data_IF_698659751244
#
_entry.id   IF_698659751244
#
_cell.length_a   1.000
_cell.length_b   1.000
_cell.length_c   1.000
_cell.angle_alpha   90.00
_cell.angle_beta   90.00
_cell.angle_gamma   90.00
#
_symmetry.space_group_name_H-M   'P 1'
#
loop_
_entity.id
_entity.type
_entity.pdbx_description
1 polymer ?
#
# COMPACT_ATOMS: atom_id res chain seq x y z
N UNK A 1 -9.19 -51.13 -6.04
CA UNK A 1 -9.23 -50.01 -6.94
C UNK A 1 -10.24 -49.46 -7.44
N UNK A 2 -10.58 -48.08 -6.59
CA UNK A 2 -10.71 -46.56 -7.21
C UNK A 2 -9.61 -45.61 -6.52
N UNK A 3 -9.19 -44.73 -7.85
CA UNK A 3 -8.55 -43.56 -6.77
C UNK A 3 -8.89 -42.15 -6.41
N UNK A 4 -9.03 -41.86 -5.27
CA UNK A 4 -9.20 -40.38 -4.86
C UNK A 4 -8.62 -39.51 -5.34
N UNK A 5 -9.05 -38.93 -6.35
CA UNK A 5 -8.95 -37.37 -6.52
C UNK A 5 -8.77 -36.59 -5.87
N UNK A 6 -7.10 -35.98 -6.05
CA UNK A 6 -6.98 -35.08 -4.85
C UNK A 6 -7.41 -33.75 -5.63
N UNK A 7 -8.46 -32.79 -5.41
CA UNK A 7 -8.28 -31.72 -6.08
C UNK A 7 -6.78 -30.79 -5.13
N UNK A 8 -6.16 -30.59 -6.25
CA UNK A 8 -5.48 -29.20 -5.75
C UNK A 8 -5.83 -28.27 -6.49
N UNK A 9 -7.21 -27.37 -5.89
CA UNK A 9 -6.86 -26.30 -6.44
C UNK A 9 -6.15 -25.11 -5.97
N UNK A 10 -5.49 -25.24 -6.77
CA UNK A 10 -4.09 -23.64 -6.35
C UNK A 10 -5.12 -22.54 -6.53
N UNK A 11 -4.94 -22.23 -5.30
CA UNK A 11 -6.14 -20.45 -5.08
C UNK A 11 -5.25 -20.04 -5.60
N UNK A 12 -6.16 -19.75 -7.40
CA UNK A 12 -5.41 -18.44 -7.96
C UNK A 12 -5.95 -16.98 -6.96
N UNK A 13 -4.68 -16.46 -6.21
CA UNK A 13 -4.79 -14.97 -5.56
C UNK A 13 -6.16 -14.15 -6.56
N UNK A 14 -7.14 -14.28 -5.45
CA UNK A 14 -8.34 -13.34 -5.82
C UNK A 14 -7.61 -11.87 -6.09
N UNK A 15 -8.03 -11.08 -7.42
CA UNK A 15 -7.76 -9.91 -7.25
C UNK A 15 -8.62 -9.05 -6.14
N UNK A 16 -7.96 -8.03 -5.23
CA UNK A 16 -8.72 -7.69 -4.33
C UNK A 16 -9.84 -7.03 -5.06
N UNK A 17 -11.03 -7.13 -5.36
CA UNK A 17 -12.34 -6.68 -5.22
C UNK A 17 -12.05 -5.45 -4.86
N UNK A 18 -13.08 -4.35 -5.19
CA UNK A 18 -13.69 -3.45 -4.76
C UNK A 18 -14.69 -3.69 -3.89
N UNK A 19 -14.65 -4.37 -2.77
CA UNK A 19 -15.90 -5.18 -2.39
C UNK A 19 -16.31 -4.29 -0.82
N UNK A 20 -17.62 -4.41 -0.52
CA UNK A 20 -17.33 -4.02 0.79
C UNK A 20 -16.44 -4.07 2.20
N UNK A 21 -15.67 -5.07 1.95
CA UNK A 21 -14.68 -5.61 2.92
C UNK A 21 -13.43 -4.48 2.99
N UNK A 22 -13.18 -4.24 1.60
CA UNK A 22 -11.97 -3.26 1.50
C UNK A 22 -12.52 -2.00 2.47
N UNK A 23 -13.64 -1.19 1.99
CA UNK A 23 -14.50 -0.09 2.51
C UNK A 23 -14.37 -0.13 3.89
N UNK A 24 -14.55 -1.47 4.58
CA UNK A 24 -14.69 -1.57 6.34
C UNK A 24 -12.85 -1.51 6.65
N UNK A 25 -11.96 -1.78 5.54
CA UNK A 25 -10.60 -2.11 5.84
C UNK A 25 -10.30 -0.93 5.87
N UNK A 26 -10.12 0.18 4.36
CA UNK A 26 -9.91 1.46 4.66
C UNK A 26 -10.46 2.72 5.62
N UNK A 27 -12.08 2.49 6.24
CA UNK A 27 -12.46 3.02 7.23
C UNK A 27 -12.09 2.40 8.44
N UNK A 28 -11.65 1.69 9.07
CA UNK A 28 -10.31 0.74 9.92
C UNK A 28 -9.29 1.78 10.08
N UNK A 29 -8.16 2.12 8.87
CA UNK A 29 -7.17 2.55 8.86
C UNK A 29 -7.27 3.91 8.77
N UNK A 30 -8.50 4.27 8.35
CA UNK A 30 -8.75 6.42 8.44
C UNK A 30 -8.91 6.61 9.99
N UNK A 31 -9.51 5.53 10.78
CA UNK A 31 -9.70 5.79 11.87
C UNK A 31 -8.75 6.40 12.95
N UNK A 32 -7.67 5.59 12.55
CA UNK A 32 -6.04 5.47 13.18
C UNK A 32 -5.54 6.32 12.59
N UNK A 33 -5.49 6.64 11.29
CA UNK A 33 -5.07 8.44 10.81
C UNK A 33 -5.79 9.53 11.50
N UNK A 34 -7.09 9.44 11.62
CA UNK A 34 -7.27 10.79 11.99
C UNK A 34 -8.81 10.29 13.30
N UNK A 35 -7.24 10.24 14.39
CA UNK A 35 -8.05 9.78 15.91
C UNK A 35 -9.09 10.82 16.61
N UNK A 36 -8.85 11.87 16.49
CA UNK A 36 -9.94 12.94 16.81
C UNK A 36 -9.79 14.27 15.84
N UNK A 37 -10.94 14.72 15.86
CA UNK A 37 -11.22 16.25 15.52
C UNK A 37 -10.26 17.35 15.17
N UNK A 38 -9.30 17.35 16.50
CA UNK A 38 -8.64 18.20 16.68
C UNK A 38 -7.22 17.75 16.48
N UNK A 39 -7.50 16.72 15.94
CA UNK A 39 -5.62 16.02 15.21
C UNK A 39 -4.76 16.84 14.53
N UNK A 40 -3.61 16.99 14.64
CA UNK A 40 -3.04 17.94 13.89
C UNK A 40 -3.13 17.45 12.10
N UNK A 41 -3.56 15.96 11.92
CA UNK A 41 -4.14 15.53 10.45
C UNK A 41 -5.11 16.56 10.28
N UNK A 42 -6.20 16.60 10.67
CA UNK A 42 -7.20 16.85 10.43
C UNK A 42 -6.74 18.70 10.19
N UNK A 43 -6.14 19.24 10.73
CA UNK A 43 -5.72 21.15 10.77
C UNK A 43 -5.24 21.16 9.16
N UNK A 44 -4.03 19.97 9.22
CA UNK A 44 -3.10 19.60 7.97
C UNK A 44 -4.22 19.39 6.61
N UNK A 45 -5.11 18.78 7.01
CA UNK A 45 -6.27 17.94 5.43
C UNK A 45 -6.77 19.88 5.99
N UNK A 46 -7.47 20.61 6.68
CA UNK A 46 -8.34 21.46 6.57
C UNK A 46 -7.37 22.70 5.71
N UNK A 47 -5.72 22.75 6.22
CA UNK A 47 -5.21 23.59 5.13
C UNK A 47 -4.95 23.17 3.69
N UNK A 48 -4.82 22.19 3.49
CA UNK A 48 -5.08 21.44 2.31
C UNK A 48 -6.19 21.36 1.28
N UNK A 49 -6.93 21.94 1.73
CA UNK A 49 -8.45 22.40 1.11
C UNK A 49 -8.64 23.52 0.76
N UNK A 50 -8.28 24.45 1.91
CA UNK A 50 -7.95 25.69 1.64
C UNK A 50 -7.16 26.40 0.29
N UNK A 51 -5.89 25.40 0.44
CA UNK A 51 -4.69 25.77 -0.35
C UNK A 51 -5.30 25.45 -2.04
N UNK A 52 -5.99 23.88 -2.04
CA UNK A 52 -6.22 23.69 -3.37
C UNK A 52 -7.34 24.51 -3.69
N UNK A 53 -8.53 24.41 -2.75
CA UNK A 53 -9.41 25.77 -3.73
C UNK A 53 -9.09 26.82 -4.21
N UNK A 54 -7.81 27.66 -3.57
CA UNK A 54 -7.33 28.89 -3.68
C UNK A 54 -6.39 28.69 -4.66
N UNK A 55 -5.25 27.51 -4.92
CA UNK A 55 -4.97 27.28 -6.37
C UNK A 55 -6.02 27.11 -7.22
N UNK A 56 -7.04 26.37 -7.23
CA UNK A 56 -7.93 26.48 -8.62
C UNK A 56 -8.50 27.70 -9.34
N UNK A 57 -8.71 28.57 -8.27
CA UNK A 57 -9.52 29.70 -8.20
C UNK A 57 -7.79 30.62 -9.39
N UNK A 58 -6.92 30.73 -8.88
CA UNK A 58 -5.83 31.23 -9.35
C UNK A 58 -5.55 30.27 -10.60
N UNK A 59 -5.85 29.33 -11.25
CA UNK A 59 -5.47 28.46 -12.06
C UNK A 59 -6.66 29.04 -13.15
N UNK A 60 -7.92 29.17 -12.70
CA UNK A 60 -8.95 29.77 -13.85
C UNK A 60 -8.32 30.80 -14.16
N UNK A 61 -7.94 31.90 -13.38
CA UNK A 61 -7.36 32.90 -13.92
C UNK A 61 -6.38 32.86 -14.73
N UNK A 62 -5.37 31.83 -14.38
CA UNK A 62 -3.98 32.38 -15.20
C UNK A 62 -4.84 32.00 -16.78
N UNK A 63 -5.75 30.31 -16.42
CA UNK A 63 -6.22 30.57 -17.75
C UNK A 63 -7.02 31.39 -18.84
N UNK A 64 -7.38 32.15 -18.12
CA UNK A 64 -8.13 33.36 -18.97
C UNK A 64 -7.09 34.40 -19.15
N UNK A 65 -6.34 34.84 -18.93
CA UNK A 65 -5.12 35.80 -19.17
C UNK A 65 -4.91 35.82 -20.53
N UNK A 66 -4.69 34.35 -21.32
CA UNK A 66 -4.82 34.58 -22.98
C UNK A 66 -5.85 35.15 -23.66
N UNK A 67 -7.05 34.84 -23.48
CA UNK A 67 -8.03 35.70 -23.95
C UNK A 67 -7.99 37.20 -23.93
N UNK A 68 -7.23 37.66 -22.76
CA UNK A 68 -7.33 39.15 -22.69
C UNK A 68 -5.80 39.61 -23.12
N UNK A 69 -4.84 38.60 -23.60
CA UNK A 69 -3.87 39.38 -24.06
C UNK A 69 -4.45 39.36 -25.89
N UNK A 70 -5.63 38.42 -26.50
CA UNK A 70 -5.71 38.60 -28.10
C UNK A 70 -6.90 40.01 -27.70
N UNK A 71 -7.68 40.19 -26.71
CA UNK A 71 -8.18 41.82 -26.35
C UNK A 71 -7.16 42.82 -26.97
N UNK A 72 -6.01 42.75 -26.07
CA UNK A 72 -5.12 43.97 -26.32
C UNK A 72 -4.12 44.20 -26.98
N UNK A 73 -4.29 42.78 -27.52
CA UNK A 73 -3.22 42.92 -29.07
C UNK A 73 -4.12 43.32 -29.97
N UNK A 74 -5.20 42.79 -30.25
CA UNK A 74 -6.07 43.31 -30.76
C UNK A 74 -6.42 45.16 -31.20
N UNK A 75 -6.91 45.41 -29.99
CA UNK A 75 -7.24 46.61 -29.38
C UNK A 75 -5.93 47.82 -29.60
N UNK A 76 -4.36 47.05 -29.81
CA UNK A 76 -2.84 47.80 -30.10
C UNK A 76 -2.88 48.87 -28.68
N UNK A 77 -3.25 48.30 -27.60
CA UNK A 77 -3.20 48.86 -26.57
C UNK A 77 -1.77 48.36 -25.61
N UNK A 78 -0.80 49.04 -25.56
CA UNK A 78 0.45 48.94 -25.40
C UNK A 78 0.81 48.90 -23.60
N UNK A 79 -0.72 49.89 -22.99
CA UNK A 79 -0.68 50.28 -21.53
C UNK A 79 -1.11 48.62 -20.74
N UNK A 80 -2.49 48.67 -21.74
CA UNK A 80 -3.05 46.99 -21.23
C UNK A 80 -2.45 45.98 -21.01
N UNK A 81 -1.20 45.78 -22.60
CA UNK A 81 -0.63 44.86 -22.69
C UNK A 81 0.72 44.66 -21.27
N UNK A 82 1.10 46.03 -21.09
CA UNK A 82 2.14 45.82 -19.55
C UNK A 82 1.64 45.41 -18.58
N UNK A 83 0.67 46.11 -18.14
CA UNK A 83 -0.59 45.45 -17.15
C UNK A 83 -0.63 43.96 -16.79
N UNK A 84 -1.27 43.30 -18.16
CA UNK A 84 -1.58 42.18 -18.13
C UNK A 84 -0.22 41.31 -17.88
N UNK A 85 0.78 41.91 -18.60
CA UNK A 85 2.17 41.01 -18.78
C UNK A 85 2.49 40.88 -17.07
N UNK A 86 2.27 42.45 -16.40
CA UNK A 86 2.97 42.44 -14.85
C UNK A 86 2.26 41.18 -14.16
N UNK A 87 0.58 41.73 -14.42
CA UNK A 87 -0.12 40.42 -13.33
C UNK A 87 0.02 39.04 -13.48
N UNK A 88 -0.04 38.56 -15.06
CA UNK A 88 0.47 37.35 -15.37
C UNK A 88 1.42 36.99 -14.68
N UNK A 89 2.81 37.73 -14.97
CA UNK A 89 3.95 37.28 -13.73
C UNK A 89 3.77 36.71 -12.20
N UNK A 90 2.89 38.22 -11.86
CA UNK A 90 2.17 37.84 -10.33
C UNK A 90 1.69 36.59 -10.02
N UNK A 91 0.60 36.13 -11.03
CA UNK A 91 -0.68 35.31 -11.14
C UNK A 91 0.13 33.99 -11.15
N UNK A 92 1.28 33.55 -12.09
CA UNK A 92 1.99 32.83 -12.31
C UNK A 92 3.02 32.22 -11.37
N UNK A 93 3.65 33.30 -10.18
CA UNK A 93 4.35 33.08 -9.66
C UNK A 93 3.55 32.70 -8.03
N UNK A 94 2.72 33.11 -8.24
CA UNK A 94 1.30 32.52 -6.76
C UNK A 94 1.08 31.20 -7.07
N UNK A 95 0.44 30.95 -8.27
CA UNK A 95 0.23 29.69 -8.58
C UNK A 95 1.25 28.56 -8.46
N UNK A 96 3.03 29.35 -8.58
CA UNK A 96 3.91 27.93 -7.97
C UNK A 96 4.00 28.23 -6.91
N UNK A 97 3.97 28.83 -6.09
CA UNK A 97 3.84 28.93 -4.27
C UNK A 97 3.38 28.25 -4.07
N UNK A 98 1.94 28.28 -4.35
CA UNK A 98 0.85 27.34 -3.97
C UNK A 98 0.79 25.97 -4.08
N UNK A 99 0.70 25.72 -5.34
CA UNK A 99 1.24 24.54 -5.92
C UNK A 99 2.45 23.73 -5.15
N UNK A 100 3.77 24.66 -4.60
CA UNK A 100 4.73 24.18 -3.96
C UNK A 100 4.03 23.75 -2.48
N UNK A 101 3.01 24.39 -2.06
CA UNK A 101 2.83 24.36 -0.67
C UNK A 101 1.69 22.73 -0.54
N UNK A 102 0.74 23.19 -1.74
CA UNK A 102 0.07 21.88 -1.85
C UNK A 102 0.75 20.49 -1.53
N UNK A 103 2.38 20.33 -2.53
CA UNK A 103 2.71 19.52 -2.41
C UNK A 103 3.94 19.28 -1.02
N UNK A 104 4.42 20.33 -0.66
CA UNK A 104 4.72 20.85 1.20
C UNK A 104 3.74 19.65 2.26
N UNK A 105 2.49 19.95 1.79
CA UNK A 105 1.23 19.75 3.19
C UNK A 105 1.40 17.94 2.66
N UNK A 106 1.16 17.45 1.19
CA UNK A 106 0.71 16.31 1.08
C UNK A 106 2.11 15.43 1.36
N UNK A 107 3.22 16.21 1.24
CA UNK A 107 4.68 15.63 1.79
C UNK A 107 4.01 15.14 3.36
N UNK A 108 3.93 16.11 3.93
CA UNK A 108 4.25 15.78 5.09
C UNK A 108 3.10 15.25 6.15
N UNK A 109 1.91 15.41 5.33
CA UNK A 109 0.40 14.09 5.94
C UNK A 109 1.36 13.27 5.12
N UNK A 110 1.58 12.40 3.88
CA UNK A 110 2.34 11.37 4.17
C UNK A 110 3.41 10.57 5.64
N UNK A 111 4.03 11.29 5.83
CA UNK A 111 5.44 11.36 7.22
C UNK A 111 4.19 11.19 7.93
N UNK A 112 3.18 12.45 8.37
CA UNK A 112 2.49 12.18 9.60
C UNK A 112 1.55 10.89 9.80
N UNK A 113 1.40 10.72 8.61
CA UNK A 113 0.57 9.44 8.58
C UNK A 113 1.10 8.10 8.48
N UNK A 114 2.11 7.75 8.31
CA UNK A 114 2.80 6.61 7.90
C UNK A 114 3.50 6.49 9.68
N UNK A 115 3.37 7.81 10.16
CA UNK A 115 4.09 7.37 11.54
C UNK A 115 2.78 7.34 12.69
N UNK A 116 1.60 7.34 12.39
CA UNK A 116 0.43 6.86 12.88
C UNK A 116 0.25 5.45 12.61
N UNK A 117 0.40 5.14 11.89
CA UNK A 117 0.09 4.03 10.86
C UNK A 117 0.89 2.70 11.49
N UNK A 118 2.28 2.81 11.01
CA UNK A 118 3.33 2.25 11.56
C UNK A 118 3.39 2.22 13.24
N UNK A 119 3.27 3.19 13.70
CA UNK A 119 2.76 2.92 15.42
C UNK A 119 2.18 2.35 15.92
N UNK A 120 0.44 2.40 15.23
CA UNK A 120 -0.36 1.32 15.37
C UNK A 120 -0.30 -0.05 15.12
N UNK A 121 0.58 -0.84 13.83
CA UNK A 121 0.83 -1.98 13.10
C UNK A 121 1.96 -2.49 14.46
N UNK A 122 3.15 -1.92 14.87
CA UNK A 122 4.08 -1.92 15.87
C UNK A 122 3.31 -2.32 17.03
N UNK A 123 2.24 -1.86 17.52
CA UNK A 123 1.57 -1.75 18.94
C UNK A 123 0.95 -3.20 18.69
N UNK A 124 0.38 -3.49 18.01
CA UNK A 124 -0.60 -4.82 18.04
C UNK A 124 0.94 -5.76 17.81
N UNK A 125 1.90 -5.74 16.70
CA UNK A 125 3.00 -6.78 16.09
C UNK A 125 3.46 -7.22 17.74
N UNK A 126 4.05 -6.09 18.57
CA UNK A 126 4.88 -6.90 19.04
C UNK A 126 4.02 -6.99 20.77
N UNK A 127 2.69 -6.86 21.02
CA UNK A 127 2.02 -7.06 22.01
C UNK A 127 2.27 -8.53 21.83
N UNK A 128 2.51 -8.64 23.18
CA UNK A 128 2.72 -10.29 23.86
C UNK A 128 3.95 -11.74 22.60
N UNK A 129 3.20 -12.25 22.16
CA UNK A 129 3.72 -13.14 21.14
C UNK A 129 3.41 -13.05 19.72
N UNK A 130 2.74 -12.04 19.62
CA UNK A 130 1.66 -11.69 17.89
C UNK A 130 3.32 -11.84 16.94
N UNK A 131 4.20 -10.95 17.18
CA UNK A 131 5.26 -11.98 16.07
C UNK A 131 5.38 -13.10 15.86
N UNK A 132 5.66 -13.85 17.06
CA UNK A 132 6.51 -15.08 17.01
C UNK A 132 5.28 -15.83 16.36
N UNK A 133 3.55 -15.81 16.52
CA UNK A 133 2.61 -16.44 16.40
C UNK A 133 2.70 -16.29 14.39
N UNK A 134 2.75 -15.68 14.11
CA UNK A 134 2.36 -14.50 12.66
C UNK A 134 3.65 -15.11 11.54
N UNK A 135 4.53 -15.07 12.21
CA UNK A 135 6.29 -15.21 11.28
C UNK A 135 6.22 -17.03 11.71
N UNK A 136 5.85 -18.07 12.40
CA UNK A 136 6.57 -19.19 12.94
C UNK A 136 5.10 -20.12 12.84
N UNK A 137 3.79 -19.89 13.12
CA UNK A 137 2.98 -20.45 13.31
C UNK A 137 1.61 -20.39 12.16
N UNK A 138 1.73 -19.04 11.94
CA UNK A 138 0.84 -18.76 10.42
C UNK A 138 1.81 -18.89 8.96
N UNK A 139 1.14 -19.57 8.17
CA UNK A 139 1.39 -19.64 6.67
C UNK A 139 0.35 -18.62 5.78
N UNK A 140 -0.71 -17.80 6.76
CA UNK A 140 -1.91 -16.87 5.58
C UNK A 140 -1.02 -16.16 5.59
N UNK A 141 -0.09 -15.16 6.11
CA UNK A 141 0.34 -13.53 5.37
C UNK A 141 1.69 -14.15 5.46
N UNK A 142 1.85 -13.84 4.22
CA UNK A 142 3.00 -13.48 3.25
C UNK A 142 4.01 -12.45 3.76
N UNK A 143 5.59 -12.65 4.33
CA UNK A 143 5.98 -11.15 4.44
C UNK A 143 5.37 -9.89 5.84
N UNK A 144 5.15 -10.53 6.92
CA UNK A 144 4.50 -9.44 7.57
C UNK A 144 5.53 -8.16 7.69
N UNK A 145 6.55 -8.60 7.13
CA UNK A 145 7.95 -7.12 7.51
C UNK A 145 7.55 -6.33 6.53
N UNK A 146 7.69 -7.04 5.13
CA UNK A 146 7.52 -5.76 4.23
C UNK A 146 6.00 -4.89 4.16
N UNK A 147 4.73 -5.75 4.85
CA UNK A 147 3.87 -5.16 4.84
C UNK A 147 3.64 -4.05 5.44
N UNK A 148 3.95 -4.15 7.41
CA UNK A 148 4.40 -2.96 8.08
C UNK A 148 5.34 -1.80 7.83
N UNK A 149 6.48 -2.71 6.92
CA UNK A 149 7.37 -1.04 6.72
C UNK A 149 7.20 -0.98 5.52
N UNK A 150 7.04 -1.53 3.96
CA UNK A 150 7.14 -0.99 2.67
C UNK A 150 5.58 -0.77 2.10
N UNK A 151 4.71 -1.70 2.41
CA UNK A 151 3.38 -1.04 1.73
C UNK A 151 2.54 0.05 2.51
N UNK A 152 3.05 -0.15 4.24
CA UNK A 152 2.25 1.27 5.22
C UNK A 152 2.59 2.19 4.15
N UNK A 153 4.17 2.73 3.91
CA UNK A 153 5.02 3.64 3.50
C UNK A 153 4.17 4.05 2.18
N UNK A 154 4.17 3.02 1.24
CA UNK A 154 3.69 3.09 -0.15
C UNK A 154 2.36 3.91 0.08
N UNK A 155 1.48 2.92 1.26
CA UNK A 155 -0.12 3.22 1.24
C UNK A 155 -0.24 5.15 1.30
N UNK A 156 0.71 5.13 2.51
CA UNK A 156 0.31 6.68 3.01
C UNK A 156 0.99 8.08 1.86
N UNK A 157 1.90 7.42 1.23
CA UNK A 157 2.16 8.29 -0.27
C UNK A 157 1.27 8.41 -1.10
N UNK A 158 0.81 7.35 -1.00
CA UNK A 158 -0.37 7.52 -2.48
C UNK A 158 -1.56 8.23 -2.21
N UNK A 159 -1.90 8.10 -0.72
CA UNK A 159 -2.92 8.40 -0.58
C UNK A 159 -3.16 10.09 -0.19
N UNK A 160 -1.76 10.45 0.30
CA UNK A 160 -1.51 11.86 0.58
C UNK A 160 -1.44 12.54 -0.86
N UNK A 161 -0.94 12.36 -1.86
CA UNK A 161 -1.01 12.59 -3.20
C UNK A 161 -2.00 12.48 -3.67
N UNK A 162 -2.98 12.16 -3.12
CA UNK A 162 -3.97 11.35 -4.01
C UNK A 162 -5.57 12.26 -3.48
N UNK A 163 -5.65 13.23 -2.41
CA UNK A 163 -6.34 13.41 -1.06
C UNK A 163 -6.57 14.92 -1.85
N UNK A 164 -5.71 15.50 -1.97
CA UNK A 164 -5.85 17.15 -3.19
C UNK A 164 -6.68 17.21 -4.10
N UNK A 165 -6.36 15.88 -5.14
CA UNK A 165 -7.26 16.05 -6.66
C UNK A 165 -8.09 15.17 -5.99
N UNK A 166 -8.60 14.32 -5.28
CA UNK A 166 -10.03 13.78 -5.11
C UNK A 166 -10.83 14.58 -4.85
N UNK A 167 -10.36 16.02 -4.04
CA UNK A 167 -11.28 16.70 -2.92
C UNK A 167 -11.59 17.60 -4.37
N UNK A 168 -10.72 18.11 -5.25
CA UNK A 168 -11.21 19.17 -6.03
C UNK A 168 -12.04 18.60 -7.51
N UNK A 169 -11.70 17.42 -7.64
CA UNK A 169 -11.81 16.74 -9.16
C UNK A 169 -13.58 16.84 -9.48
N UNK A 170 -14.14 16.64 -8.26
CA UNK A 170 -15.34 16.76 -8.76
C UNK A 170 -16.48 18.09 -9.08
N UNK A 171 -15.52 19.44 -8.18
CA UNK A 171 -15.93 21.00 -8.55
C UNK A 171 -15.81 21.05 -9.57
N UNK A 172 -14.29 21.10 -9.93
CA UNK A 172 -13.66 21.68 -11.29
C UNK A 172 -14.39 20.26 -12.79
N UNK A 173 -14.56 19.57 -12.27
CA UNK A 173 -15.79 18.62 -13.64
C UNK A 173 -16.66 19.28 -13.62
N UNK A 174 -17.60 19.55 -12.40
CA UNK A 174 -19.12 20.10 -12.65
C UNK A 174 -19.01 21.73 -13.03
N UNK A 175 -18.12 22.42 -12.29
CA UNK A 175 -17.44 24.03 -13.32
C UNK A 175 -17.33 23.41 -14.28
N UNK A 176 -16.01 22.67 -14.96
CA UNK A 176 -15.95 22.88 -16.23
C UNK A 176 -16.81 22.54 -17.44
N UNK A 177 -17.66 21.61 -17.41
CA UNK A 177 -18.81 21.07 -17.39
C UNK A 177 -19.93 21.47 -18.36
N UNK A 178 -20.21 22.57 -17.24
CA UNK A 178 -21.19 23.86 -16.78
C UNK A 178 -20.33 24.55 -17.91
N UNK A 179 -19.54 25.43 -17.70
CA UNK A 179 -19.29 26.18 -18.48
C UNK A 179 -18.66 25.90 -20.05
N UNK A 180 -18.18 24.84 -20.23
CA UNK A 180 -18.00 24.41 -21.70
C UNK A 180 -19.65 24.02 -21.93
N UNK A 181 -20.55 23.25 -21.48
CA UNK A 181 -22.08 23.52 -21.81
C UNK A 181 -22.56 25.22 -22.64
N UNK A 182 -21.92 25.84 -21.53
CA UNK A 182 -22.97 27.68 -22.15
C UNK A 182 -22.07 27.96 -23.23
N UNK A 183 -20.41 27.58 -23.59
CA UNK A 183 -20.02 28.16 -24.51
C UNK A 183 -20.38 27.29 -25.74
N UNK A 184 -20.54 26.55 -25.55
CA UNK A 184 -20.83 25.19 -26.97
C UNK A 184 -22.10 24.50 -27.18
N UNK A 185 -22.48 24.57 -26.32
CA UNK A 185 -24.27 24.07 -26.46
C UNK A 185 -23.96 22.58 -25.97
N UNK A 186 -25.05 21.62 -26.08
CA UNK A 186 -24.80 20.14 -25.64
C UNK A 186 -23.61 19.14 -26.71
N UNK A 187 -23.05 19.69 -27.42
CA UNK A 187 -21.82 19.38 -28.65
C UNK A 187 -20.88 18.97 -27.62
N UNK A 188 -20.80 20.53 -26.68
CA UNK A 188 -19.24 20.41 -26.64
C UNK A 188 -19.35 19.38 -25.29
N UNK A 189 -19.60 19.36 -24.50
CA UNK A 189 -19.97 17.85 -23.19
C UNK A 189 -20.11 16.70 -23.96
N UNK A 190 -20.76 16.61 -24.53
CA UNK A 190 -21.33 15.19 -25.13
C UNK A 190 -19.87 14.82 -25.92
N UNK A 191 -19.61 15.75 -26.72
CA UNK A 191 -18.05 15.25 -27.76
C UNK A 191 -16.80 14.85 -26.77
N UNK A 192 -16.83 15.87 -25.57
CA UNK A 192 -15.66 15.40 -24.47
C UNK A 192 -16.16 14.42 -23.80
N UNK A 193 -17.04 13.97 -23.25
CA UNK A 193 -17.72 12.82 -22.73
C UNK A 193 -17.47 11.59 -23.52
N UNK A 194 -17.91 11.40 -24.46
CA UNK A 194 -17.47 10.40 -25.91
C UNK A 194 -15.95 10.01 -25.98
N UNK A 195 -15.29 11.03 -25.96
CA UNK A 195 -13.97 10.83 -25.94
C UNK A 195 -13.33 10.33 -24.81
N UNK A 196 -13.57 10.91 -23.78
CA UNK A 196 -12.76 10.53 -22.47
C UNK A 196 -13.65 8.75 -22.51
N UNK A 197 -14.59 8.13 -22.93
CA UNK A 197 -14.97 6.81 -22.81
C UNK A 197 -14.13 6.21 -24.27
N UNK A 198 -14.24 6.31 -25.01
CA UNK A 198 -13.04 6.10 -25.84
C UNK A 198 -11.45 6.05 -25.38
N UNK A 199 -11.39 6.98 -24.67
CA UNK A 199 -9.95 6.85 -23.91
C UNK A 199 -9.78 5.69 -22.94
N UNK A 200 -10.57 5.89 -21.81
CA UNK A 200 -10.77 4.97 -20.45
C UNK A 200 -10.94 3.48 -20.87
N UNK A 201 -11.60 3.51 -22.42
CA UNK A 201 -11.56 1.72 -22.91
C UNK A 201 -10.21 1.52 -23.60
N UNK A 202 -9.41 2.20 -24.19
CA UNK A 202 -8.54 1.93 -25.04
C UNK A 202 -7.11 1.64 -23.80
N UNK A 203 -7.37 2.68 -22.74
CA UNK A 203 -6.12 3.08 -21.67
C UNK A 203 -6.39 1.22 -20.72
N UNK A 204 -7.70 0.77 -20.70
CA UNK A 204 -7.81 -0.54 -20.23
C UNK A 204 -7.44 -1.93 -20.37
N UNK A 205 -7.27 -1.51 -22.16
CA UNK A 205 -7.22 -2.62 -23.08
C UNK A 205 -5.61 -2.83 -23.34
N UNK A 206 -5.12 -1.79 -22.59
CA UNK A 206 -3.64 -1.58 -22.97
C UNK A 206 -2.94 -2.08 -21.34
N UNK A 207 -3.58 -1.30 -20.42
CA UNK A 207 -3.28 -1.93 -19.23
C UNK A 207 -2.94 -3.53 -18.95
N UNK A 208 -3.83 -3.98 -19.31
CA UNK A 208 -4.29 -5.50 -19.05
C UNK A 208 -3.07 -6.36 -19.17
N UNK A 209 -2.35 -6.12 -20.04
CA UNK A 209 -0.99 -6.79 -20.37
C UNK A 209 0.11 -6.65 -19.71
N UNK A 210 0.01 -5.31 -19.45
CA UNK A 210 1.44 -4.57 -18.89
C UNK A 210 1.13 -5.02 -17.05
N UNK A 211 -0.23 -5.04 -16.25
CA UNK A 211 -0.27 -5.37 -15.06
C UNK A 211 0.01 -7.07 -14.84
N UNK A 212 0.25 -7.38 -15.59
CA UNK A 212 0.49 -9.52 -15.37
C UNK A 212 1.47 -9.67 -16.01
N UNK A 213 2.73 -8.60 -16.49
CA UNK A 213 3.95 -8.84 -16.94
C UNK A 213 4.19 -8.24 -15.45
N UNK A 214 4.26 -6.83 -14.85
CA UNK A 214 4.68 -6.24 -14.07
C UNK A 214 4.70 -6.85 -12.71
N UNK A 215 3.39 -7.74 -12.51
CA UNK A 215 3.53 -9.19 -11.29
C UNK A 215 4.90 -10.08 -11.80
N UNK A 216 4.60 -10.66 -12.90
CA UNK A 216 5.76 -11.25 -12.71
C UNK A 216 7.62 -10.46 -12.96
N UNK A 217 7.75 -9.62 -12.95
CA UNK A 217 8.78 -8.89 -12.64
C UNK A 217 8.97 -8.90 -11.71
N UNK A 218 7.83 -8.01 -10.55
CA UNK A 218 8.24 -8.26 -9.17
C UNK A 218 8.38 -9.53 -8.41
N UNK A 219 8.04 -10.76 -8.69
CA UNK A 219 8.40 -12.01 -8.39
C UNK A 219 9.78 -12.57 -9.01
N UNK A 220 10.05 -12.52 -10.16
CA UNK A 220 11.64 -12.83 -10.39
C UNK A 220 12.53 -11.58 -9.55
N UNK A 221 12.57 -10.55 -9.46
CA UNK A 221 13.12 -9.24 -8.37
C UNK A 221 13.06 -10.08 -7.55
N UNK A 222 11.97 -10.12 -6.67
CA UNK A 222 12.25 -10.97 -5.60
C UNK A 222 12.95 -12.49 -5.19
N UNK A 223 12.73 -13.20 -6.78
CA UNK A 223 13.93 -14.43 -6.59
C UNK A 223 14.89 -14.22 -6.20
N UNK A 224 15.77 -12.55 -7.49
CA UNK A 224 16.71 -12.14 -7.54
C UNK A 224 17.41 -11.85 -6.09
N UNK A 225 16.83 -11.18 -5.40
CA UNK A 225 16.96 -10.60 -4.11
C UNK A 225 17.01 -11.84 -3.46
N UNK A 226 16.40 -12.81 -3.08
CA UNK A 226 16.30 -13.64 -2.05
C UNK A 226 17.24 -14.41 -2.66
N UNK A 227 17.94 -15.15 -4.06
CA UNK A 227 19.33 -15.48 -4.19
C UNK A 227 20.52 -14.50 -3.47
N UNK A 228 20.77 -13.60 -3.44
CA UNK A 228 21.38 -12.45 -2.75
C UNK A 228 21.68 -13.06 -1.25
N UNK A 229 20.47 -12.83 -0.75
CA UNK A 229 20.26 -12.87 0.58
C UNK A 229 21.13 -14.54 1.36
N UNK A 230 20.54 -15.64 0.25
CA UNK A 230 20.75 -17.05 0.75
C UNK A 230 22.23 -17.33 0.16
N UNK A 231 23.15 -16.47 -0.25
CA UNK A 231 24.28 -15.87 -0.40
C UNK A 231 24.52 -15.31 0.48
N UNK A 232 24.74 -14.28 1.24
CA UNK A 232 25.09 -13.57 2.35
C UNK A 232 24.43 -14.70 3.54
N UNK A 233 24.00 -15.45 3.56
CA UNK A 233 23.51 -16.32 4.84
C UNK A 233 24.54 -17.36 5.25
N UNK A 234 24.76 -18.29 3.28
CA UNK A 234 25.53 -19.07 3.61
C UNK A 234 27.11 -18.25 3.25
N UNK A 235 27.85 -17.47 3.03
CA UNK A 235 28.96 -17.31 2.79
C UNK A 235 29.98 -17.58 3.57
N UNK A 236 29.94 -18.33 4.33
CA UNK A 236 31.72 -19.04 4.76
C UNK A 236 31.14 -20.01 4.30
N UNK A 237 30.00 -21.12 4.21
CA UNK A 237 30.21 -22.05 3.27
C UNK A 237 30.41 -22.43 2.28
N UNK A 238 29.70 -21.19 0.86
CA UNK A 238 30.00 -21.00 -0.30
C UNK A 238 31.49 -20.58 -0.42
N UNK A 239 32.44 -19.79 0.35
CA UNK A 239 33.66 -19.63 -0.18
C UNK A 239 34.46 -21.08 0.89
N UNK A 240 34.08 -21.78 1.72
CA UNK A 240 34.90 -23.06 2.22
C UNK A 240 34.77 -23.80 0.87
N UNK A 241 33.49 -24.08 0.37
CA UNK A 241 33.47 -24.85 -1.23
C UNK A 241 34.07 -23.87 -2.33
N UNK A 242 34.67 -22.87 -2.54
CA UNK A 242 35.05 -22.34 -3.74
C UNK A 242 34.11 -22.01 -4.47
N UNK A 243 32.80 -21.75 -4.03
CA UNK A 243 31.55 -22.11 -4.79
C UNK A 243 31.37 -20.56 -6.00
N UNK A 244 32.27 -19.68 -5.84
CA UNK A 244 31.89 -18.48 -6.52
C UNK A 244 31.69 -18.18 -7.97
N UNK A 245 32.40 -19.08 -9.05
CA UNK A 245 32.17 -19.22 -10.49
C UNK A 245 30.64 -19.84 -10.62
N UNK A 246 30.06 -21.30 -9.48
CA UNK A 246 29.07 -21.49 -9.82
C UNK A 246 27.74 -20.81 -9.30
N UNK A 247 28.06 -19.83 -8.10
CA UNK A 247 27.09 -19.22 -7.24
C UNK A 247 27.06 -17.65 -8.66
N UNK A 248 28.17 -17.17 -9.35
CA UNK A 248 28.10 -16.21 -10.06
C UNK A 248 26.71 -16.93 -11.06
N UNK A 249 27.22 -17.91 -12.00
CA UNK A 249 26.45 -18.28 -13.42
C UNK A 249 25.06 -18.88 -12.72
N UNK A 250 24.63 -18.93 -11.35
CA UNK A 250 23.47 -19.37 -10.95
C UNK A 250 22.64 -17.84 -11.03
N UNK A 251 23.68 -17.28 -10.11
CA UNK A 251 22.63 -15.52 -10.06
C UNK A 251 22.54 -15.01 -11.16
N UNK A 252 23.87 -15.02 -12.04
CA UNK A 252 23.64 -13.84 -13.07
C UNK A 252 22.12 -14.57 -13.99
N UNK A 253 22.38 -16.32 -14.10
CA UNK A 253 21.10 -16.48 -14.68
C UNK A 253 19.61 -16.11 -14.31
N UNK A 254 19.35 -15.88 -13.30
CA UNK A 254 18.21 -15.53 -12.53
C UNK A 254 18.09 -13.56 -13.03
N UNK A 255 19.14 -13.06 -12.81
CA UNK A 255 19.33 -12.16 -13.67
C UNK A 255 18.86 -11.55 -14.90
N UNK A 256 19.46 -12.37 -15.94
CA UNK A 256 18.93 -12.47 -17.16
C UNK A 256 17.10 -12.92 -17.62
N UNK A 257 16.98 -13.24 -16.85
CA UNK A 257 15.79 -13.75 -16.84
C UNK A 257 14.52 -12.83 -15.90
N UNK A 258 15.25 -12.25 -15.33
CA UNK A 258 14.39 -10.77 -14.37
C UNK A 258 14.69 -9.54 -16.11
N UNK A 259 15.66 -9.66 -16.47
CA UNK A 259 16.36 -8.54 -17.58
C UNK A 259 15.33 -8.70 -18.92
N UNK A 260 15.54 -9.68 -19.01
CA UNK A 260 14.42 -10.23 -20.43
C UNK A 260 12.59 -10.10 -20.07
N UNK A 261 12.29 -10.35 -18.66
CA UNK A 261 10.97 -9.95 -18.44
C UNK A 261 10.81 -8.11 -18.21
N UNK A 262 12.01 -7.86 -17.23
CA UNK A 262 11.76 -6.11 -17.60
C UNK A 262 11.72 -5.54 -19.12
N UNK A 263 12.78 -5.86 -19.76
CA UNK A 263 12.19 -5.61 -21.24
C UNK A 263 11.32 -5.82 -22.48
N UNK A 264 10.40 -6.97 -21.41
CA UNK A 264 9.38 -7.33 -22.52
C UNK A 264 8.36 -6.33 -21.69
N UNK A 265 8.00 -5.74 -20.55
CA UNK A 265 7.29 -4.69 -19.81
C UNK A 265 7.94 -3.60 -20.60
N UNK A 266 8.99 -3.46 -20.37
CA UNK A 266 9.08 -1.99 -21.53
C UNK A 266 8.65 -2.27 -22.97
N UNK A 267 8.94 -2.93 -23.62
CA UNK A 267 7.78 -2.97 -25.12
C UNK A 267 6.51 -2.80 -24.72
N UNK A 268 5.75 -3.29 -23.43
CA UNK A 268 4.50 -3.27 -23.43
C UNK A 268 3.82 -1.98 -22.95
N UNK A 269 4.66 -1.36 -22.15
CA UNK A 269 4.92 -0.04 -21.38
C UNK A 269 5.14 1.13 -22.87
N UNK A 270 5.75 1.04 -23.80
CA UNK A 270 5.64 2.15 -25.12
C UNK A 270 4.53 2.22 -25.99
N UNK A 271 3.56 1.06 -25.79
CA UNK A 271 2.26 0.72 -26.31
C UNK A 271 1.39 1.89 -25.83
N UNK A 272 1.26 1.77 -24.36
CA UNK A 272 0.73 2.50 -23.52
C UNK A 272 1.07 3.84 -23.52
N UNK A 273 2.45 4.23 -23.50
CA UNK A 273 2.93 5.87 -23.20
C UNK A 273 1.91 6.27 -25.19
N UNK A 274 2.78 5.81 -26.14
CA UNK A 274 1.72 5.81 -27.63
C UNK A 274 0.60 6.39 -27.45
N UNK A 275 -0.39 5.55 -26.95
CA UNK A 275 -1.45 5.11 -26.61
C UNK A 275 -2.38 6.47 -25.62
N UNK A 276 -1.87 6.90 -24.62
CA UNK A 276 -1.61 7.76 -23.68
C UNK A 276 -1.82 9.32 -24.45
N UNK A 277 -0.46 9.13 -25.12
CA UNK A 277 0.24 10.68 -25.29
C UNK A 277 -0.31 11.18 -26.77
N UNK A 278 -1.14 9.80 -27.60
CA UNK A 278 -1.84 10.50 -28.74
C UNK A 278 -3.10 10.82 -28.65
N UNK A 279 -3.76 10.45 -27.64
CA UNK A 279 -4.84 10.94 -26.46
C UNK A 279 -4.59 12.31 -25.69
N UNK A 280 -3.53 12.64 -25.30
CA UNK A 280 -3.47 13.71 -25.20
C UNK A 280 -3.25 14.87 -25.78
N UNK A 281 -2.66 14.64 -26.81
CA UNK A 281 -2.76 15.63 -28.11
C UNK A 281 -3.26 15.77 -28.86
N UNK A 282 -4.34 14.24 -29.14
CA UNK A 282 -5.63 14.04 -29.96
C UNK A 282 -6.50 15.47 -29.31
N UNK A 283 -6.51 15.29 -27.64
CA UNK A 283 -7.57 16.12 -27.07
C UNK A 283 -7.78 17.86 -27.32
N UNK A 284 -6.25 17.76 -27.76
CA UNK A 284 -6.18 19.64 -27.63
C UNK A 284 -6.62 20.07 -29.18
N UNK A 285 -6.82 19.01 -30.50
CA UNK A 285 -7.44 19.47 -31.48
C UNK A 285 -8.95 19.00 -31.43
N UNK A 286 -9.45 18.28 -30.80
CA UNK A 286 -10.65 17.64 -30.67
C UNK A 286 -11.30 18.94 -29.89
N UNK A 287 -10.49 19.79 -29.04
CA UNK A 287 -11.23 21.62 -28.25
C UNK A 287 -11.56 22.45 -29.56
N UNK A 288 -10.67 22.31 -30.48
CA UNK A 288 -10.94 23.22 -31.75
C UNK A 288 -11.57 22.96 -32.62
N UNK A 289 -11.77 21.88 -32.57
CA UNK A 289 -13.01 21.08 -33.62
C UNK A 289 -14.64 21.12 -32.61
N UNK A 290 -14.48 21.45 -31.86
CA UNK A 290 -15.62 21.34 -31.04
C UNK A 290 -16.25 23.34 -30.95
N UNK A 291 -15.37 23.79 -30.93
CA UNK A 291 -15.26 25.62 -30.56
C UNK A 291 -15.65 26.03 -32.27
N UNK A 292 -15.32 25.28 -33.34
CA UNK A 292 -15.43 25.84 -34.58
C UNK A 292 -16.88 25.60 -34.92
N UNK A 293 -17.51 24.64 -34.63
CA UNK A 293 -18.88 24.55 -35.11
C UNK A 293 -20.09 25.68 -35.46
N UNK A 294 -19.96 26.12 -33.66
CA UNK A 294 -20.96 27.17 -33.46
C UNK A 294 -20.47 28.74 -34.20
N UNK A 295 -19.01 28.72 -34.65
CA UNK A 295 -18.46 29.65 -35.36
C UNK A 295 -19.17 29.73 -36.76
N UNK A 296 -18.98 28.47 -37.41
CA UNK A 296 -19.02 28.47 -38.91
C UNK A 296 -20.33 28.26 -38.82
N UNK A 297 -21.29 28.06 -38.20
CA UNK A 297 -22.95 27.89 -37.77
C UNK A 297 -23.59 30.12 -37.99
N UNK A 298 -22.35 30.66 -37.87
CA UNK A 298 -23.09 32.05 -38.03
C UNK A 298 -23.09 32.63 -36.80
N UNK A 299 -23.53 32.23 -35.36
CA UNK A 299 -23.68 32.52 -34.17
C UNK A 299 -23.02 33.57 -33.68
N UNK A 300 -21.54 33.80 -33.81
CA UNK A 300 -20.45 35.21 -33.33
C UNK A 300 -20.09 35.63 -34.79
N UNK A 301 -21.04 35.89 -35.66
CA UNK A 301 -20.88 36.92 -36.75
C UNK A 301 -20.55 37.91 -36.03
N UNK A 302 -21.58 38.64 -34.93
CA UNK A 302 -21.55 39.77 -34.70
C UNK A 302 -20.74 40.49 -33.82
N UNK A 303 -19.21 39.67 -33.88
CA UNK A 303 -17.95 40.37 -32.91
C UNK A 303 -16.82 40.60 -33.31
N UNK A 304 -16.53 41.44 -32.90
CA UNK A 304 -15.01 42.28 -33.52
C UNK A 304 -13.94 40.51 -33.93
N UNK A 305 -13.32 41.12 -34.70
CA UNK A 305 -11.76 40.07 -34.63
C UNK A 305 -10.90 39.32 -33.56
N UNK A 306 -10.94 40.43 -32.73
CA UNK A 306 -10.17 40.65 -31.59
C UNK A 306 -11.39 40.11 -30.16
N UNK A 307 -12.72 40.08 -30.33
CA UNK A 307 -13.52 39.89 -29.15
C UNK A 307 -13.19 38.41 -29.62
N UNK A 308 -13.89 37.59 -31.10
CA UNK A 308 -13.92 36.62 -31.28
C UNK A 308 -12.79 35.70 -30.94
N UNK A 309 -11.29 36.30 -31.29
CA UNK A 309 -10.00 35.41 -30.92
C UNK A 309 -10.55 35.43 -29.44
N UNK A 310 -10.38 36.59 -28.45
CA UNK A 310 -10.65 36.27 -27.00
C UNK A 310 -11.79 35.26 -26.59
N UNK A 311 -12.81 35.09 -27.45
CA UNK A 311 -13.45 33.94 -27.17
C UNK A 311 -13.46 32.68 -27.41
N UNK A 312 -12.56 32.79 -28.04
CA UNK A 312 -12.24 31.16 -28.92
C UNK A 312 -11.02 30.95 -27.89
N UNK A 313 -10.05 31.62 -27.08
CA UNK A 313 -9.25 31.28 -26.71
C UNK A 313 -9.58 31.11 -25.34
N UNK A 314 -10.86 31.44 -24.19
CA UNK A 314 -11.08 31.07 -23.34
C UNK A 314 -11.61 30.13 -23.31
N UNK A 315 -12.74 29.53 -24.55
CA UNK A 315 -13.54 28.16 -24.66
C UNK A 315 -12.49 27.33 -25.38
N UNK A 316 -11.04 27.62 -25.71
CA UNK A 316 -10.14 26.35 -25.87
C UNK A 316 -9.70 25.94 -24.21
N UNK A 317 -9.46 26.82 -23.60
CA UNK A 317 -9.23 26.92 -22.32
C UNK A 317 -9.97 25.62 -21.56
N UNK A 318 -11.56 26.19 -21.15
CA UNK A 318 -12.41 25.67 -20.77
C UNK A 318 -12.47 23.81 -21.52
N UNK A 319 -12.19 23.72 -22.74
CA UNK A 319 -12.30 22.64 -23.30
C UNK A 319 -11.25 21.74 -22.92
N UNK A 320 -9.62 22.08 -23.19
CA UNK A 320 -8.78 21.41 -22.86
C UNK A 320 -8.60 21.20 -21.60
N UNK A 321 -8.88 22.44 -20.36
CA UNK A 321 -8.91 22.00 -19.17
C UNK A 321 -9.70 20.77 -18.70
N UNK A 322 -11.35 20.57 -18.96
CA UNK A 322 -11.90 19.70 -18.90
C UNK A 322 -11.44 18.11 -19.36
N UNK A 323 -10.53 18.40 -20.62
CA UNK A 323 -10.19 17.10 -20.82
C UNK A 323 -8.88 16.69 -20.27
N UNK A 324 -8.35 17.32 -19.35
CA UNK A 324 -7.28 17.33 -18.88
C UNK A 324 -7.77 16.93 -16.97
N UNK A 325 -9.04 17.47 -16.63
CA UNK A 325 -9.83 16.89 -15.34
C UNK A 325 -9.71 15.35 -15.65
N UNK A 326 -10.79 15.03 -16.68
CA UNK A 326 -10.72 13.96 -17.50
C UNK A 326 -9.75 12.67 -17.42
N UNK A 327 -8.29 13.28 -17.88
CA UNK A 327 -7.03 12.35 -17.97
C UNK A 327 -7.00 12.20 -16.37
N UNK A 328 -6.65 13.27 -15.50
CA UNK A 328 -6.05 13.02 -14.55
C UNK A 328 -7.12 12.10 -13.50
N UNK A 329 -8.42 12.24 -14.07
CA UNK A 329 -9.68 11.04 -13.20
C UNK A 329 -8.75 9.55 -13.77
N UNK A 330 -8.52 9.39 -14.58
CA UNK A 330 -7.78 8.16 -15.43
C UNK A 330 -6.68 7.88 -14.29
N UNK A 331 -5.78 9.04 -13.92
CA UNK A 331 -4.56 9.04 -13.55
C UNK A 331 -4.76 8.30 -11.42
N UNK A 332 -6.36 9.09 -11.20
CA UNK A 332 -7.03 8.72 -9.85
C UNK A 332 -6.93 7.29 -9.90
N UNK A 333 -7.78 6.71 -10.99
CA UNK A 333 -8.19 5.40 -10.51
C UNK A 333 -7.30 4.44 -10.55
N UNK A 334 -5.86 4.65 -11.53
CA UNK A 334 -5.25 3.78 -11.03
C UNK A 334 -4.30 3.96 -9.89
N UNK A 335 -4.09 4.91 -8.98
CA UNK A 335 -3.79 5.48 -8.15
C UNK A 335 -4.37 4.86 -6.81
N UNK A 336 -5.88 4.80 -6.98
CA UNK A 336 -6.69 4.27 -6.22
C UNK A 336 -6.55 2.47 -5.91
N UNK A 337 -6.40 2.35 -7.41
CA UNK A 337 -6.61 0.29 -7.32
C UNK A 337 -5.22 0.00 -6.30
N UNK A 338 -4.25 1.27 -6.55
CA UNK A 338 -2.99 0.84 -6.09
C UNK A 338 -2.85 0.92 -4.32
N UNK A 339 -3.77 2.05 -4.19
CA UNK A 339 -4.47 1.92 -2.72
C UNK A 339 -5.09 1.26 -2.26
N UNK A 340 -5.71 0.66 -2.64
CA UNK A 340 -6.82 -0.43 -2.26
C UNK A 340 -5.94 -2.12 -2.03
N UNK A 341 -5.27 -1.81 -3.04
CA UNK A 341 -3.89 -3.37 -3.03
C UNK A 341 -3.60 -2.93 -1.58
N UNK A 342 -3.29 -2.44 -1.36
CA UNK A 342 -1.44 -2.04 -0.17
C UNK A 342 -2.86 -2.24 1.19
N UNK A 343 -4.01 -1.44 1.11
CA UNK A 343 -5.50 -1.70 2.13
C UNK A 343 -5.96 -2.84 2.12
N UNK A 344 -6.01 -3.59 1.45
CA UNK A 344 -5.89 -4.79 1.40
C UNK A 344 -4.93 -5.70 2.30
N UNK A 345 -3.70 -5.87 1.86
CA UNK A 345 -2.64 -6.19 2.54
C UNK A 345 -2.25 -5.58 3.91
N UNK A 346 -2.35 -4.35 4.63
CA UNK A 346 -2.47 -3.84 5.53
C UNK A 346 -3.34 -4.39 6.47
N UNK A 347 -4.54 -4.54 6.14
CA UNK A 347 -5.99 -4.51 6.55
C UNK A 347 -5.99 -5.93 7.09
N UNK A 348 -5.63 -6.82 5.72
CA UNK A 348 -5.52 -8.24 6.46
C UNK A 348 -4.56 -8.87 7.33
N UNK A 349 -3.32 -8.48 7.18
CA UNK A 349 -2.45 -8.21 8.68
C UNK A 349 -2.99 -7.69 9.80
N UNK A 350 -3.46 -6.37 9.54
CA UNK A 350 -3.93 -6.19 10.77
C UNK A 350 -5.50 -7.38 11.34
N UNK A 351 -5.92 -7.94 10.72
CA UNK A 351 -7.29 -8.79 11.43
C UNK A 351 -6.66 -10.00 11.65
N UNK A 352 -5.50 -10.12 11.22
CA UNK A 352 -5.03 -11.26 11.38
C UNK A 352 -4.04 -11.15 12.75
N UNK A 353 -3.99 -10.22 13.38
CA UNK A 353 -2.66 -9.33 14.39
C UNK A 353 -4.30 -9.64 15.30
N UNK A 354 -5.59 -8.95 15.30
CA UNK A 354 -6.28 -8.72 16.15
C UNK A 354 -7.06 -10.25 16.35
N UNK A 355 -7.32 -10.93 15.69
CA UNK A 355 -7.91 -12.48 15.63
C UNK A 355 -6.85 -13.40 16.85
N UNK A 356 -5.21 -12.97 16.94
CA UNK A 356 -4.38 -13.49 17.68
C UNK A 356 -4.42 -13.26 19.16
N UNK A 357 -4.78 -11.75 19.00
CA UNK A 357 -4.63 -11.04 20.52
C UNK A 357 -6.35 -11.35 21.20
N UNK A 358 -7.26 -11.38 20.10
CA UNK A 358 -8.33 -11.99 20.69
C UNK A 358 -8.47 -13.29 21.04
N UNK A 359 -7.85 -14.36 20.44
CA UNK A 359 -7.74 -15.80 20.98
C UNK A 359 -6.77 -16.14 22.39
N UNK A 360 -5.57 -14.75 22.23
CA UNK A 360 -5.22 -14.95 23.50
C UNK A 360 -6.10 -14.41 25.13
N UNK A 361 -7.07 -13.49 24.60
CA UNK A 361 -7.76 -12.68 25.80
C UNK A 361 -8.70 -13.34 26.15
N UNK A 362 -9.13 -14.23 25.23
CA UNK A 362 -10.39 -15.27 25.85
C UNK A 362 -9.61 -16.65 26.93
N UNK A 363 -8.40 -16.58 26.81
CA UNK A 363 -7.63 -18.00 27.22
C UNK A 363 -7.10 -17.63 28.77
N UNK A 364 -7.29 -15.83 29.08
CA UNK A 364 -6.02 -15.50 30.46
C UNK A 364 -6.99 -16.25 31.67
N UNK A 365 -6.15 -16.70 32.42
CA UNK A 365 -7.15 -17.64 33.47
C UNK A 365 -7.29 -17.25 34.70
N UNK A 366 -6.73 -15.35 34.93
CA UNK A 366 -7.53 -14.69 35.56
C UNK A 366 -8.57 -14.28 36.15
N UNK A 367 -9.13 -14.32 35.44
CA UNK A 367 -10.78 -14.24 35.50
C UNK A 367 -11.65 -15.18 36.73
N UNK A 368 -10.26 -16.48 36.85
CA UNK A 368 -11.17 -17.25 37.56
C UNK A 368 -10.24 -17.08 39.10
N UNK A 369 -10.82 -16.47 39.98
CA UNK A 369 -10.87 -16.76 41.94
C UNK A 369 -9.46 -15.81 42.27
N UNK A 370 -10.13 -14.68 43.34
CA UNK A 370 -9.18 -14.19 43.89
C UNK A 370 -8.95 -15.00 45.04
N UNK A 371 -7.23 -14.92 45.29
CA UNK A 371 -6.34 -15.86 46.12
C UNK A 371 -5.88 -14.74 47.02
N UNK A 372 -6.24 -15.36 48.53
CA UNK A 372 -5.96 -14.35 49.85
C UNK A 372 -4.22 -14.65 50.36
N UNK A 373 -3.80 -13.82 50.36
CA UNK A 373 -1.99 -13.46 50.87
C UNK A 373 -1.67 -13.94 51.96
N UNK A 374 -1.99 -15.02 52.50
CA UNK A 374 -1.41 -15.45 54.01
C UNK A 374 -1.38 -17.09 53.96
N UNK A 375 -0.31 -17.72 53.88
CA UNK A 375 0.34 -18.33 54.19
C UNK A 375 1.36 -18.59 53.24
N UNK A 376 2.53 -17.72 53.96
CA UNK A 376 3.99 -18.45 53.41
C UNK A 376 4.67 -18.99 54.75
N UNK A 377 4.72 -20.58 54.82
CA UNK A 377 5.23 -20.98 55.54
C UNK A 377 4.65 -22.78 55.01
N UNK A 378 5.88 -23.08 54.21
CA UNK A 378 5.49 -24.88 54.13
C UNK A 378 6.93 -25.01 52.84
N UNK A 379 7.94 -26.39 53.04
CA UNK A 379 8.33 -26.83 52.12
C UNK A 379 7.67 -27.77 52.15
N UNK A 380 6.64 -27.99 50.46
CA UNK A 380 5.70 -28.46 49.50
C UNK A 380 6.54 -29.51 48.93
N UNK A 381 6.38 -31.15 48.84
CA UNK A 381 6.61 -32.14 48.31
C UNK A 381 6.28 -31.70 46.68
N UNK A 382 6.68 -31.77 45.35
CA UNK A 382 6.16 -31.66 44.52
C UNK A 382 5.29 -33.25 44.27
N UNK A 383 4.36 -33.42 44.39
CA UNK A 383 3.23 -34.23 43.58
C UNK A 383 2.41 -33.20 42.66
N UNK A 384 2.98 -32.95 42.06
CA UNK A 384 2.31 -32.73 40.26
C UNK A 384 1.80 -33.79 39.90
N UNK A 385 0.89 -34.73 39.22
CA UNK A 385 0.87 -35.70 38.30
C UNK A 385 0.78 -34.88 37.20
N UNK A 386 1.90 -35.13 36.44
CA UNK A 386 2.24 -34.65 34.88
C UNK A 386 1.63 -35.74 33.88
N UNK A 387 0.03 -34.85 33.82
CA UNK A 387 0.21 -35.36 32.40
C UNK A 387 0.91 -34.85 31.44
N UNK A 388 1.64 -35.81 30.53
CA UNK A 388 2.52 -35.13 29.15
C UNK A 388 1.37 -34.84 28.76
N UNK A 389 1.31 -33.18 28.19
CA UNK A 389 0.88 -32.41 26.93
C UNK A 389 1.26 -33.42 25.60
N UNK A 390 0.59 -34.00 25.35
CA UNK A 390 0.99 -34.36 23.61
C UNK A 390 0.76 -33.28 22.71
N UNK A 391 2.20 -33.03 22.62
CA UNK A 391 2.92 -31.63 21.72
C UNK A 391 2.86 -32.07 20.32
N UNK A 392 1.68 -31.12 19.60
CA UNK A 392 1.52 -31.67 17.68
C UNK A 392 2.56 -30.02 17.44
N UNK A 393 3.26 -30.32 16.83
CA UNK A 393 3.92 -29.55 15.92
C UNK A 393 2.74 -29.38 14.91
N UNK A 394 2.35 -27.93 14.58
CA UNK A 394 1.62 -27.60 13.61
C UNK A 394 1.97 -28.21 12.10
N UNK A 395 3.65 -28.79 11.98
CA UNK A 395 3.60 -28.74 10.57
C UNK A 395 3.94 -30.28 10.44
N UNK A 396 3.05 -31.12 10.70
CA UNK A 396 3.16 -32.06 10.32
C UNK A 396 3.73 -33.61 11.13
N UNK A 397 3.48 -34.55 11.75
CA UNK A 397 4.03 -35.56 11.93
C UNK A 397 3.83 -35.79 13.97
N UNK A 398 2.82 -36.21 14.28
CA UNK A 398 2.88 -36.70 15.96
C UNK A 398 4.55 -37.20 16.53
N UNK A 399 4.86 -36.02 17.51
CA UNK A 399 6.22 -36.19 17.82
C UNK A 399 5.75 -37.09 19.72
N UNK A 400 5.60 -38.17 19.46
CA UNK A 400 5.81 -38.91 21.09
C UNK A 400 4.16 -39.93 20.89
N UNK A 401 4.36 -41.11 20.89
CA UNK A 401 3.90 -41.81 21.48
C UNK A 401 4.75 -43.16 22.35
N UNK A 402 4.03 -43.01 23.55
CA UNK A 402 5.14 -43.35 24.54
C UNK A 402 4.67 -42.78 26.66
N UNK A 403 3.83 -44.09 26.74
CA UNK A 403 3.18 -44.11 28.32
C UNK A 403 4.28 -44.90 28.84
N UNK A 404 5.15 -43.94 29.48
CA UNK A 404 5.88 -44.42 30.58
C UNK A 404 5.88 -42.99 31.77
N UNK A 405 5.36 -43.97 32.96
CA UNK A 405 5.69 -42.67 34.00
C UNK A 405 6.56 -43.44 34.74
N UNK A 406 7.91 -42.84 34.66
CA UNK A 406 9.30 -42.36 35.67
C UNK A 406 9.00 -41.27 36.56
N UNK A 407 8.40 -41.47 37.75
CA UNK A 407 9.02 -40.30 38.56
C UNK A 407 10.75 -40.21 38.35
N UNK A 408 11.44 -39.23 38.11
CA UNK A 408 12.89 -38.45 38.32
C UNK A 408 13.03 -37.59 39.01
N UNK A 409 13.86 -37.36 40.14
CA UNK A 409 14.06 -35.89 40.47
C UNK A 409 14.96 -35.27 39.47
N UNK A 410 14.57 -33.93 38.98
CA UNK A 410 15.13 -33.10 38.29
C UNK A 410 15.95 -32.21 39.23
N UNK A 411 17.04 -32.43 39.57
CA UNK A 411 18.11 -31.61 40.24
C UNK A 411 19.71 -32.08 39.29
N UNK A 412 19.56 -31.95 38.51
CA UNK A 412 20.88 -32.80 37.96
C UNK A 412 20.53 -31.94 36.23
N UNK A 413 21.61 -31.31 35.85
CA UNK A 413 21.64 -30.41 34.53
C UNK A 413 21.57 -31.67 33.42
N UNK A 414 20.40 -31.50 32.54
CA UNK A 414 19.87 -32.76 31.38
C UNK A 414 21.41 -32.83 30.37
N UNK A 415 22.37 -33.02 30.44
CA UNK A 415 23.45 -33.55 29.51
C UNK A 415 22.58 -34.02 28.09
N UNK A 416 22.83 -33.40 26.96
CA UNK A 416 22.44 -33.34 25.85
C UNK A 416 22.78 -34.93 24.72
N UNK A 417 22.80 -36.28 25.14
CA UNK A 417 22.64 -37.29 24.51
C UNK A 417 21.74 -37.73 24.41
N UNK A 418 20.93 -37.35 23.08
CA UNK A 418 19.30 -38.08 22.92
C UNK A 418 19.60 -37.21 21.61
N UNK A 419 18.68 -38.50 20.59
CA UNK A 419 18.86 -38.18 19.28
C UNK A 419 18.04 -36.68 18.72
N UNK A 420 18.25 -35.97 17.60
CA UNK A 420 18.17 -35.23 17.18
C UNK A 420 16.38 -35.21 16.71
N UNK A 421 15.88 -34.26 16.70
CA UNK A 421 13.94 -34.83 16.43
C UNK A 421 13.48 -35.03 17.86
N UNK A 422 13.73 -35.52 18.43
CA UNK A 422 12.87 -36.02 20.03
C UNK A 422 12.11 -34.75 20.89
N UNK A 423 11.61 -33.68 19.78
CA UNK A 423 10.71 -32.52 20.91
C UNK A 423 11.33 -32.30 22.07
N UNK A 424 12.41 -32.32 22.42
CA UNK A 424 13.40 -31.45 23.54
C UNK A 424 12.91 -29.56 23.37
N UNK A 425 13.24 -29.12 22.22
CA UNK A 425 13.06 -27.98 21.80
C UNK A 425 11.29 -27.47 21.60
N UNK A 426 10.52 -28.70 21.18
CA UNK A 426 9.14 -28.33 21.73
C UNK A 426 8.79 -28.35 22.90
N UNK A 427 9.68 -29.01 23.94
CA UNK A 427 8.41 -28.99 25.56
C UNK A 427 9.25 -28.15 25.53
N UNK A 428 10.50 -27.35 25.61
CA UNK A 428 11.04 -26.01 25.90
C UNK A 428 10.07 -24.28 25.86
N UNK A 429 9.58 -25.02 24.02
CA UNK A 429 8.52 -24.07 23.57
C UNK A 429 7.21 -23.74 24.49
N UNK A 430 6.38 -25.17 24.72
CA UNK A 430 5.46 -25.36 25.76
C UNK A 430 6.03 -24.68 26.49
N UNK A 431 6.64 -25.02 27.37
CA UNK A 431 7.25 -24.32 29.04
C UNK A 431 7.55 -22.90 28.56
N UNK A 432 7.61 -22.47 27.85
CA UNK A 432 7.74 -21.02 27.74
C UNK A 432 6.68 -19.56 27.40
N UNK A 433 4.90 -20.86 26.72
CA UNK A 433 3.71 -20.38 26.38
C UNK A 433 4.38 -19.77 25.21
N UNK A 434 4.92 -20.28 24.32
CA UNK A 434 4.87 -20.30 22.54
C UNK A 434 4.02 -21.37 21.53
N UNK A 435 4.25 -22.26 22.48
CA UNK A 435 3.31 -23.07 22.22
C UNK A 435 1.83 -23.57 23.03
N UNK A 436 0.67 -23.91 22.78
CA UNK A 436 -0.30 -24.41 23.18
C UNK A 436 -0.47 -26.07 23.08
N UNK A 437 -0.73 -26.41 24.16
CA UNK A 437 -0.90 -27.85 24.39
C UNK A 437 -2.77 -28.22 24.27
N UNK A 438 -2.46 -29.43 23.42
CA UNK A 438 -3.89 -29.84 22.58
C UNK A 438 -4.47 -30.65 24.33
N UNK A 439 -4.10 -30.71 25.22
CA UNK A 439 -4.60 -31.66 26.43
C UNK A 439 -3.63 -31.18 27.38
N UNK A 440 -4.61 -30.83 28.61
CA UNK A 440 -3.71 -30.34 30.14
C UNK A 440 -4.07 -29.28 30.54
N UNK A 441 -4.05 -29.11 32.12
CA UNK A 441 -4.05 -27.53 32.27
C UNK A 441 -2.52 -27.47 32.95
N UNK A 442 -2.16 -26.60 33.24
CA UNK A 442 -1.34 -25.70 33.75
C UNK A 442 -1.16 -24.89 34.92
N UNK A 443 -0.21 -25.00 36.03
CA UNK A 443 -0.35 -23.73 37.23
C UNK A 443 1.22 -23.39 36.54
N UNK A 444 1.61 -22.43 36.78
CA UNK A 444 2.92 -22.03 37.11
C UNK A 444 3.33 -20.62 37.68
N UNK A 445 3.89 -20.61 38.66
CA UNK A 445 4.00 -19.25 39.57
C UNK A 445 4.54 -18.34 39.28
N UNK A 446 3.95 -17.09 39.50
CA UNK A 446 4.41 -15.70 38.63
C UNK A 446 6.13 -15.51 39.00
N UNK A 447 6.92 -16.12 39.87
CA UNK A 447 7.88 -15.64 40.31
C UNK A 447 9.31 -16.14 40.30
N UNK A 448 9.71 -16.95 39.02
CA UNK A 448 10.83 -17.52 39.00
C UNK A 448 10.97 -16.81 37.50
N UNK A 449 12.33 -16.19 37.14
CA UNK A 449 13.39 -15.36 36.16
C UNK A 449 13.82 -16.66 35.50
N UNK A 450 13.35 -17.32 34.49
CA UNK A 450 13.84 -18.07 33.21
C UNK A 450 14.78 -17.59 32.43
N UNK A 451 15.54 -17.90 32.45
CA UNK A 451 16.93 -17.10 30.99
C UNK A 451 17.20 -18.00 29.94
N UNK A 452 16.14 -18.45 28.90
CA UNK A 452 17.09 -19.31 27.54
C UNK A 452 18.05 -18.58 26.88
N UNK A 453 18.76 -19.73 26.81
CA UNK A 453 20.22 -19.45 25.90
C UNK A 453 20.00 -20.12 24.23
N UNK A 454 19.33 -19.30 23.41
CA UNK A 454 18.99 -19.91 22.05
C UNK A 454 20.20 -20.50 21.34
N UNK A 455 20.31 -21.63 20.48
CA UNK A 455 20.98 -22.90 19.79
C UNK A 455 22.13 -22.00 19.03
N UNK A 456 22.18 -20.99 18.32
CA UNK A 456 23.27 -20.07 17.50
C UNK A 456 24.61 -19.90 18.94
N UNK A 457 24.57 -20.10 19.60
CA UNK A 457 25.91 -20.26 20.92
C UNK A 457 26.55 -21.42 20.73
N UNK A 458 26.33 -22.75 20.30
CA UNK A 458 26.61 -23.89 20.52
C UNK A 458 27.69 -24.21 19.36
N UNK A 459 28.30 -23.05 18.56
CA UNK A 459 29.16 -23.15 17.77
C UNK A 459 30.21 -22.29 18.66
N UNK A 460 30.92 -22.21 19.54
CA UNK A 460 32.00 -22.17 19.77
C UNK A 460 33.00 -22.81 20.55
N UNK A 461 33.54 -24.00 19.68
CA UNK A 461 34.59 -24.80 20.62
C UNK A 461 36.05 -24.28 20.70
N UNK A 462 36.41 -23.78 21.87
CA UNK A 462 37.78 -23.25 21.95
C UNK A 462 37.90 -21.68 22.24
N UNK A 463 37.76 -21.17 23.56
CA UNK A 463 38.86 -20.33 23.98
C UNK A 463 38.78 -20.80 25.23
#
# INVERSE_FOLDING_TARGET
>A
MPPLARASGKGMKRRPKLDWRFVQRFCSIQRVLFPSWSSQNVLMLGTLVGVTLTEQMIIYQVGVIPSQFYEALSDKDYGAFKNLAGLAFLLILLNSTLKSVDQYICSLMSVSWRKSLTESLHRAYFQGNVYYTLNVLREDIDNPDQRISQDTERLCKQMSTMVSRLIISPFTLVYYTYQCFYSTGWIGPVSIFGYFIVGTITNKILMGPIVSTLFEQEKLEGDFRFKHMQIRSNAESAAFYRAGKVEHMRTDRRLQTLLRCQKSLMNKELWLYIGVNTFDYLGGILSYIIISIPIFSGVYNNLSPGELSALISKNAFVCIYLISCFSQLIDLSTTLSDVAGYTHRIGELREVMDDILRTRCDYDPASGDSYDFDRIGRIVSFTSVWRWPQCCCPCSHRLHNGTDTKKSRLTKSMGSSRNTGTGKTSLLRVLNRLWEADSGYRTARKHEFVCFVHSYFAHNPTQ
#
